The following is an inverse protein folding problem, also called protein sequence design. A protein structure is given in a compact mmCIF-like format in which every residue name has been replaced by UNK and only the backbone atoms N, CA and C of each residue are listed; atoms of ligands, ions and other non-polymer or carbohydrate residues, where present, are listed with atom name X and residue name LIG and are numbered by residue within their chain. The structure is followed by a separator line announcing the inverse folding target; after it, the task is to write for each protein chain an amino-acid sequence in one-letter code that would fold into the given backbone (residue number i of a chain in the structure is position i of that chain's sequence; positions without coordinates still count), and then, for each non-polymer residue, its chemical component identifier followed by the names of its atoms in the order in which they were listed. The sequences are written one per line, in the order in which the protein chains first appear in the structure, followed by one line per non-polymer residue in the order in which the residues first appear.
data_IF_662072432000
#
_entry.id   IF_662072432000
#
_cell.length_a   1.000
_cell.length_b   1.000
_cell.length_c   1.000
_cell.angle_alpha   90.00
_cell.angle_beta   90.00
_cell.angle_gamma   90.00
#
_symmetry.space_group_name_H-M   'P 1'
#
loop_
_entity.id
_entity.type
_entity.pdbx_description
1 polymer ?
#
# COMPACT_ATOMS: atom_id res chain seq x y z
N UNK A 1 6.93 15.40 -27.56
CA UNK A 1 6.54 15.71 -26.20
C UNK A 1 6.09 14.34 -25.27
N UNK A 2 6.63 13.60 -23.80
CA UNK A 2 6.82 12.83 -23.53
C UNK A 2 5.36 13.40 -22.51
N UNK A 3 4.20 12.04 -22.82
CA UNK A 3 2.68 12.39 -22.29
C UNK A 3 3.15 11.85 -21.17
N UNK A 4 2.55 13.42 -20.30
CA UNK A 4 2.42 13.35 -18.60
C UNK A 4 1.48 12.18 -17.86
N UNK A 5 1.61 11.63 -17.24
CA UNK A 5 1.27 10.45 -16.88
C UNK A 5 0.49 10.98 -15.13
N UNK A 6 -0.95 10.51 -15.08
CA UNK A 6 -1.33 11.22 -14.29
C UNK A 6 -2.18 9.41 -13.33
N UNK A 7 -1.12 9.65 -12.14
CA UNK A 7 -1.95 8.13 -11.05
C UNK A 7 -2.72 9.31 -10.36
N UNK A 8 -3.84 8.41 -9.85
CA UNK A 8 -4.90 8.58 -8.92
C UNK A 8 -5.03 8.03 -8.17
N UNK A 9 -4.85 8.20 -7.08
CA UNK A 9 -4.95 6.88 -6.37
C UNK A 9 -6.46 6.83 -5.03
N UNK A 10 -6.85 5.51 -5.01
CA UNK A 10 -8.18 6.06 -3.96
C UNK A 10 -7.38 4.98 -2.94
N UNK A 11 -7.34 5.93 -1.88
CA UNK A 11 -6.46 5.46 -0.47
C UNK A 11 -7.28 4.82 0.32
N UNK A 12 -8.81 4.66 0.46
CA UNK A 12 -9.52 4.23 1.33
C UNK A 12 -9.58 2.77 0.97
N UNK A 13 -9.54 2.42 -0.35
CA UNK A 13 -10.13 1.68 -1.09
C UNK A 13 -8.61 0.52 -0.69
N UNK A 14 -7.28 1.11 -0.88
CA UNK A 14 -6.05 0.33 -0.74
C UNK A 14 -6.18 -0.30 0.45
N UNK A 15 -6.24 0.51 1.43
CA UNK A 15 -6.01 0.64 3.00
C UNK A 15 -6.70 -0.58 3.43
N UNK A 16 -8.12 -0.77 2.86
CA UNK A 16 -8.85 -1.76 3.26
C UNK A 16 -8.26 -2.95 3.15
N UNK A 17 -8.02 -3.01 1.73
CA UNK A 17 -7.34 -3.95 1.03
C UNK A 17 -6.27 -5.05 1.38
N UNK A 18 -5.41 -4.08 1.84
CA UNK A 18 -3.73 -3.99 2.62
C UNK A 18 -3.98 -4.51 4.08
N UNK A 19 -5.34 -4.34 5.01
CA UNK A 19 -5.77 -4.50 6.28
C UNK A 19 -6.48 -5.86 6.16
N UNK A 20 -7.42 -6.28 5.94
CA UNK A 20 -7.83 -7.11 5.31
C UNK A 20 -7.01 -8.65 4.79
N UNK A 21 -6.29 -7.98 3.68
CA UNK A 21 -5.20 -8.55 3.01
C UNK A 21 -4.35 -9.60 3.73
N UNK A 22 -3.75 -9.00 4.76
CA UNK A 22 -2.49 -9.54 5.58
C UNK A 22 -2.96 -9.94 6.78
N UNK A 23 -3.17 -11.01 7.08
CA UNK A 23 -3.37 -12.18 7.92
C UNK A 23 -2.42 -13.15 8.54
N UNK A 24 -2.86 -13.89 9.73
CA UNK A 24 -2.17 -14.73 10.43
C UNK A 24 -0.37 -14.47 10.34
N UNK A 25 0.17 -14.72 10.01
CA UNK A 25 1.97 -14.90 10.23
C UNK A 25 2.07 -13.89 9.31
N UNK A 26 1.43 -13.33 8.72
CA UNK A 26 1.75 -11.35 7.93
C UNK A 26 1.26 -10.66 8.90
N UNK A 27 0.65 -10.64 9.29
CA UNK A 27 0.49 -9.52 10.68
C UNK A 27 1.75 -8.64 11.34
N UNK A 28 1.88 -7.47 10.80
CA UNK A 28 2.60 -6.66 11.02
C UNK A 28 1.93 -5.65 12.35
N UNK A 29 2.83 -5.76 13.41
CA UNK A 29 2.71 -4.52 14.60
C UNK A 29 4.54 -4.25 15.28
N UNK A 30 4.23 -3.31 15.74
CA UNK A 30 5.22 -2.70 16.43
C UNK A 30 5.47 -3.64 17.72
N UNK A 31 6.63 -2.91 18.62
CA UNK A 31 7.26 -3.85 19.50
C UNK A 31 6.26 -3.83 20.43
N UNK A 32 5.64 -2.88 20.93
CA UNK A 32 4.29 -2.32 22.12
C UNK A 32 3.02 -3.42 21.46
N UNK A 33 2.75 -3.31 19.92
CA UNK A 33 1.63 -4.44 19.66
C UNK A 33 0.91 -3.60 18.56
N UNK A 34 0.93 -2.56 18.31
CA UNK A 34 0.33 -1.61 17.49
C UNK A 34 0.65 -2.36 15.86
N UNK A 35 -0.73 -2.34 14.99
CA UNK A 35 -0.61 -3.35 14.11
C UNK A 35 -0.36 -2.16 13.07
N UNK A 36 0.20 -2.77 12.13
CA UNK A 36 0.82 -1.77 11.10
C UNK A 36 1.10 -2.22 9.77
N UNK A 37 0.18 -3.49 9.64
CA UNK A 37 0.05 -4.31 8.07
C UNK A 37 -1.00 -3.72 7.26
N UNK A 38 -1.67 -2.35 7.18
CA UNK A 38 -2.34 -2.12 6.59
C UNK A 38 -1.51 -0.97 5.75
N UNK A 39 -0.57 -0.18 6.93
CA UNK A 39 0.30 0.79 6.50
C UNK A 39 1.18 0.35 5.25
N UNK A 40 2.10 -0.86 5.97
CA UNK A 40 2.85 -1.65 5.08
C UNK A 40 2.38 -1.82 3.45
N UNK A 41 1.31 -2.61 4.09
CA UNK A 41 1.02 -2.93 2.43
C UNK A 41 0.09 -1.92 1.41
N UNK A 42 -0.12 -0.71 1.97
CA UNK A 42 -0.64 0.49 1.23
C UNK A 42 0.56 0.97 0.63
N UNK A 43 1.60 0.70 1.58
CA UNK A 43 2.73 1.66 0.72
C UNK A 43 4.02 0.43 -0.26
N UNK A 44 3.55 -0.71 0.20
CA UNK A 44 4.02 -1.56 -0.69
C UNK A 44 3.16 -1.44 -2.09
N UNK A 45 1.58 -1.55 -2.15
CA UNK A 45 1.32 -1.20 -3.70
C UNK A 45 1.60 -0.39 -4.47
N UNK A 46 1.33 1.33 -3.45
CA UNK A 46 2.09 2.67 -3.96
C UNK A 46 3.35 2.34 -4.54
N UNK A 47 4.43 1.76 -3.92
CA UNK A 47 5.69 1.84 -4.61
C UNK A 47 6.07 1.20 -5.81
N UNK A 48 5.12 -0.22 -5.65
CA UNK A 48 4.51 -0.73 -7.13
C UNK A 48 4.82 -0.21 -8.13
N UNK A 49 3.38 0.25 -7.88
CA UNK A 49 2.91 1.23 -9.29
C UNK A 49 3.68 2.73 -9.28
N UNK A 50 4.30 3.07 -8.74
CA UNK A 50 5.17 4.32 -8.64
C UNK A 50 6.54 3.86 -9.89
N UNK A 51 7.07 2.63 -9.44
CA UNK A 51 8.16 2.28 -9.88
C UNK A 51 7.69 1.72 -11.62
N UNK A 52 6.83 0.91 -11.71
CA UNK A 52 5.71 0.63 -12.89
C UNK A 52 5.45 1.09 -13.78
N UNK A 53 4.68 2.40 -13.51
CA UNK A 53 4.26 3.26 -13.90
C UNK A 53 5.20 4.26 -14.56
N UNK A 54 5.66 4.54 -13.66
CA UNK A 54 6.52 5.80 -13.72
C UNK A 54 5.69 7.03 -13.98
N UNK A 55 4.76 7.92 -13.47
CA UNK A 55 3.95 8.50 -13.43
C UNK A 55 4.61 10.11 -13.81
#
# INVERSE_FOLDING_TARGET
MSTQKLMIIDGNSILNRAFYGLKGAQLLATTDGLHTNAIYGFLSILNKFLNEENP
#
